data_IF_843854275149
#
_entry.id   IF_843854275149
#
_cell.length_a   1.000
_cell.length_b   1.000
_cell.length_c   1.000
_cell.angle_alpha   90.00
_cell.angle_beta   90.00
_cell.angle_gamma   90.00
#
_symmetry.space_group_name_H-M   'P 1'
#
loop_
_entity.id
_entity.type
_entity.pdbx_description
1 polymer ?
#
# COMPACT_ATOMS: atom_id res chain seq x y z
N UNK A 1 -25.10 -8.97 19.67
CA UNK A 1 -24.74 -8.49 18.66
C UNK A 1 -25.35 -7.48 18.14
N UNK A 2 -24.97 -6.11 18.47
CA UNK A 2 -24.73 -4.89 18.19
C UNK A 2 -25.68 -4.54 16.98
N UNK A 3 -26.62 -4.66 16.53
CA UNK A 3 -27.29 -3.73 15.39
C UNK A 3 -27.03 -3.21 14.84
N UNK A 4 -26.28 -1.83 15.52
CA UNK A 4 -25.46 -0.27 14.92
C UNK A 4 -24.47 -0.24 14.55
N UNK A 5 -24.10 -0.42 13.66
CA UNK A 5 -22.72 0.02 12.59
C UNK A 5 -22.60 1.51 12.96
N UNK A 6 -21.86 1.64 13.68
CA UNK A 6 -21.48 3.06 13.66
C UNK A 6 -20.62 4.28 12.26
N UNK A 7 -20.76 5.95 12.49
CA UNK A 7 -20.85 6.22 11.49
C UNK A 7 -18.71 6.25 11.59
N UNK A 8 -18.03 6.28 10.45
CA UNK A 8 -16.21 6.36 10.82
C UNK A 8 -16.18 6.94 9.68
N UNK A 9 -15.30 7.68 10.48
CA UNK A 9 -14.33 8.74 8.78
C UNK A 9 -12.97 8.28 8.03
N UNK A 10 -13.05 7.57 7.19
CA UNK A 10 -11.90 7.51 6.37
C UNK A 10 -10.83 8.53 5.65
N UNK A 11 -9.55 7.96 5.18
CA UNK A 11 -8.57 8.71 5.03
C UNK A 11 -7.88 7.36 3.79
N UNK A 12 -7.92 8.38 2.57
CA UNK A 12 -6.56 7.56 1.75
C UNK A 12 -6.04 8.93 1.06
N UNK A 13 -4.70 8.18 1.34
CA UNK A 13 -3.48 9.52 1.68
C UNK A 13 -2.93 9.23 -0.02
N UNK A 14 -2.76 10.15 -0.59
CA UNK A 14 -2.25 9.92 -1.75
C UNK A 14 -1.03 10.96 -1.63
N UNK A 15 0.34 10.42 -1.76
CA UNK A 15 1.24 10.98 -1.55
C UNK A 15 2.28 10.58 -2.49
N UNK A 16 3.71 11.18 -2.66
CA UNK A 16 4.93 10.35 -2.74
C UNK A 16 5.41 9.83 -1.28
N UNK A 17 7.02 9.17 -1.19
CA UNK A 17 7.55 9.08 -0.29
C UNK A 17 8.57 9.59 -0.73
N UNK A 18 9.35 9.71 0.60
CA UNK A 18 10.61 10.54 0.23
C UNK A 18 11.70 9.29 -0.21
N UNK A 19 11.96 9.03 -1.48
CA UNK A 19 11.88 7.93 -2.37
C UNK A 19 13.24 7.55 -1.93
N UNK A 20 13.55 6.09 -1.45
CA UNK A 20 14.36 5.27 -1.33
C UNK A 20 15.24 6.32 -0.19
N UNK A 21 14.95 6.94 0.99
CA UNK A 21 15.33 7.22 2.24
C UNK A 21 13.84 6.71 3.09
N UNK A 22 13.86 5.67 4.16
CA UNK A 22 13.35 4.62 4.73
C UNK A 22 12.79 5.78 5.80
N UNK A 23 13.47 6.69 6.43
CA UNK A 23 13.76 7.22 7.81
C UNK A 23 12.55 8.36 7.57
N UNK A 24 13.42 9.20 6.62
CA UNK A 24 12.63 10.39 6.15
C UNK A 24 10.88 10.40 5.12
N UNK A 25 11.32 8.63 4.41
CA UNK A 25 9.71 8.43 4.71
C UNK A 25 9.09 8.15 5.41
N UNK A 26 9.42 7.41 7.04
CA UNK A 26 8.43 7.25 8.28
C UNK A 26 8.23 8.99 8.43
N UNK A 27 9.11 9.20 8.65
CA UNK A 27 9.14 10.96 9.42
C UNK A 27 7.44 11.33 8.90
N UNK A 28 7.41 11.77 6.87
CA UNK A 28 6.69 12.17 6.01
C UNK A 28 4.90 11.20 6.87
N UNK A 29 5.42 10.09 6.63
CA UNK A 29 3.88 9.23 6.94
C UNK A 29 3.56 9.81 8.63
N UNK A 30 4.48 10.15 9.18
CA UNK A 30 3.46 10.73 11.01
C UNK A 30 2.91 11.89 10.64
N UNK A 31 3.74 12.62 9.90
CA UNK A 31 3.04 13.54 9.40
C UNK A 31 1.49 13.99 8.35
N UNK A 32 1.61 13.36 7.66
CA UNK A 32 0.27 12.64 6.56
C UNK A 32 -0.76 12.21 7.50
N UNK A 33 -0.84 10.69 8.12
CA UNK A 33 -1.07 10.16 9.34
C UNK A 33 -1.58 11.15 10.67
N UNK A 34 -0.83 12.02 11.17
CA UNK A 34 -1.58 13.16 12.30
C UNK A 34 -2.56 14.08 11.26
N UNK A 35 -1.86 14.66 10.01
CA UNK A 35 -3.69 15.47 9.38
C UNK A 35 -4.26 15.14 8.90
N UNK A 36 -4.22 13.59 8.60
CA UNK A 36 -5.62 12.71 7.92
C UNK A 36 -6.17 12.93 10.03
N UNK A 37 -5.80 12.14 10.90
CA UNK A 37 -6.32 12.01 12.20
C UNK A 37 -7.27 13.42 12.49
N UNK A 38 -6.07 14.68 12.58
CA UNK A 38 -6.78 15.83 12.90
C UNK A 38 -8.42 15.98 12.24
N UNK A 39 -8.39 15.50 11.24
CA UNK A 39 -9.42 15.96 9.77
C UNK A 39 -10.39 14.81 10.68
N UNK A 40 -10.49 13.88 11.44
CA UNK A 40 -10.74 13.30 12.23
C UNK A 40 -10.67 11.53 11.95
N UNK A 41 -10.29 11.28 10.75
CA UNK A 41 -10.16 9.89 10.33
C UNK A 41 -9.84 8.94 11.09
N UNK A 42 -10.09 8.13 11.44
CA UNK A 42 -10.37 6.82 11.92
C UNK A 42 -10.14 5.25 11.85
N UNK A 43 -10.03 5.51 10.08
CA UNK A 43 -9.00 4.68 9.55
C UNK A 43 -8.40 5.16 8.49
N UNK A 44 -6.88 5.09 8.89
CA UNK A 44 -5.84 5.53 7.42
C UNK A 44 -4.97 4.61 6.47
N UNK A 45 -4.91 4.87 4.98
CA UNK A 45 -4.70 4.14 4.53
C UNK A 45 -3.82 4.47 3.28
N UNK A 46 -2.49 3.97 3.57
CA UNK A 46 -1.26 4.56 3.05
C UNK A 46 -1.23 3.71 1.42
N UNK A 47 -0.60 4.31 0.13
CA UNK A 47 -0.31 3.96 -0.66
C UNK A 47 0.32 2.11 -0.80
N UNK A 48 0.50 1.76 -1.88
CA UNK A 48 1.12 0.44 -2.15
C UNK A 48 2.63 0.40 -2.16
N UNK A 49 3.27 -0.41 -1.19
CA UNK A 49 4.75 0.10 -1.30
C UNK A 49 4.98 1.32 -0.96
N UNK A 50 4.34 2.17 -0.22
CA UNK A 50 4.59 3.65 0.60
C UNK A 50 6.41 3.63 0.60
N UNK A 51 6.49 2.94 1.88
CA UNK A 51 8.13 2.36 2.65
C UNK A 51 8.97 1.52 1.82
N UNK A 52 9.84 2.32 1.09
CA UNK A 52 10.65 3.19 0.99
C UNK A 52 9.98 4.11 -0.31
N UNK A 53 9.58 3.14 -1.14
CA UNK A 53 9.26 3.43 -2.68
C UNK A 53 8.55 2.09 -3.35
N UNK A 54 7.71 2.20 -3.95
CA UNK A 54 7.18 1.38 -5.12
C UNK A 54 7.95 1.57 -6.49
N UNK A 55 8.67 0.40 -6.56
CA UNK A 55 9.89 0.05 -7.44
C UNK A 55 9.05 0.50 -9.20
N UNK A 56 8.67 1.85 -9.34
CA UNK A 56 7.80 1.55 -10.56
C UNK A 56 8.32 0.75 -11.84
N UNK A 57 7.65 0.17 -12.54
CA UNK A 57 7.94 -0.32 -13.89
C UNK A 57 8.37 0.59 -15.02
N UNK A 58 8.43 1.70 -15.45
CA UNK A 58 8.74 2.69 -16.20
C UNK A 58 10.38 2.88 -15.48
N UNK A 59 10.75 2.45 -14.45
CA UNK A 59 12.28 2.21 -13.93
C UNK A 59 12.86 1.31 -13.44
N UNK A 60 12.01 0.63 -13.01
CA UNK A 60 12.98 -0.91 -12.24
C UNK A 60 12.43 -1.72 -13.39
N UNK A 61 11.05 -1.70 -13.89
CA UNK A 61 10.61 -3.09 -15.28
C UNK A 61 12.03 -2.85 -16.23
N UNK A 62 12.02 -1.84 -16.36
CA UNK A 62 13.25 -1.13 -17.78
C UNK A 62 14.50 -2.01 -17.53
N UNK A 63 14.84 -1.96 -16.35
CA UNK A 63 16.38 -2.41 -16.12
C UNK A 63 16.35 -3.58 -15.63
N UNK A 64 15.41 -4.45 -14.88
CA UNK A 64 15.50 -6.06 -14.50
C UNK A 64 15.29 -6.99 -15.33
N UNK A 65 14.63 -6.38 -16.42
CA UNK A 65 14.45 -7.64 -17.05
C UNK A 65 15.49 -7.94 -18.26
N UNK A 66 16.72 -7.08 -18.27
CA UNK A 66 18.22 -7.46 -18.92
C UNK A 66 19.18 -7.93 -18.00
N UNK A 67 19.20 -7.62 -16.78
CA UNK A 67 20.05 -8.14 -15.80
C UNK A 67 21.66 -7.18 -16.48
N UNK A 68 21.37 -6.86 -17.29
CA UNK A 68 22.79 -5.96 -18.27
C UNK A 68 23.15 -4.74 -18.12
N UNK A 69 22.26 -4.41 -17.59
CA UNK A 69 22.81 -3.27 -16.81
C UNK A 69 23.71 -2.80 -15.50
N UNK A 70 24.64 -2.30 -15.67
CA UNK A 70 25.62 -2.61 -13.96
C UNK A 70 24.93 -2.03 -13.21
N UNK A 71 24.11 -0.78 -13.72
CA UNK A 71 23.12 0.24 -12.57
C UNK A 71 22.19 -0.84 -11.71
N UNK A 72 21.74 -1.90 -11.89
CA UNK A 72 20.72 -2.47 -11.66
C UNK A 72 21.01 -3.42 -9.73
N UNK A 73 21.83 -3.92 -10.06
CA UNK A 73 22.40 -4.10 -9.01
C UNK A 73 22.36 -3.60 -7.72
N UNK A 74 23.31 -2.27 -7.67
CA UNK A 74 23.28 -0.88 -7.07
C UNK A 74 21.83 -0.58 -6.41
N UNK A 75 20.74 -0.23 -7.63
CA UNK A 75 19.84 0.15 -7.24
C UNK A 75 19.02 -0.99 -6.09
N UNK A 76 18.66 -2.43 -6.66
CA UNK A 76 18.33 -3.19 -6.10
C UNK A 76 18.74 -3.05 -4.60
N UNK A 77 20.50 -2.97 -4.50
CA UNK A 77 20.56 -2.91 -3.16
C UNK A 77 20.65 -1.71 -2.10
N UNK A 78 20.19 -0.84 -2.84
CA UNK A 78 19.85 0.44 -1.76
C UNK A 78 18.53 0.36 -1.85
N UNK A 79 17.25 -0.23 -2.70
CA UNK A 79 16.04 -0.46 -2.09
C UNK A 79 15.87 -1.47 -1.17
N UNK A 80 16.55 -2.71 -1.09
CA UNK A 80 16.83 -3.41 -0.04
C UNK A 80 17.35 -3.30 0.93
N UNK A 81 18.17 -2.17 1.10
CA UNK A 81 19.02 -1.31 2.81
C UNK A 81 17.55 -0.78 3.11
N UNK A 82 17.04 -0.10 2.35
CA UNK A 82 15.81 0.51 3.17
C UNK A 82 14.91 0.10 3.65
N UNK A 83 14.30 -1.13 2.43
CA UNK A 83 13.12 -2.20 3.14
C UNK A 83 12.88 -2.37 4.66
N UNK A 84 11.70 -2.77 5.11
CA UNK A 84 11.44 -2.90 6.33
C UNK A 84 11.64 -4.22 6.63
N UNK A 85 12.26 -4.56 7.79
CA UNK A 85 12.33 -5.72 8.54
C UNK A 85 11.01 -5.46 9.77
N UNK A 86 10.42 -6.71 9.53
CA UNK A 86 9.13 -7.25 10.61
C UNK A 86 9.18 -7.95 11.55
N UNK A 87 9.15 -8.17 12.77
CA UNK A 87 9.19 -6.44 13.39
C UNK A 87 10.32 -5.75 13.41
N UNK A 88 10.44 -4.60 13.12
CA UNK A 88 11.94 -3.48 13.86
C UNK A 88 10.89 -1.58 13.72
N UNK A 89 12.37 -1.20 14.01
CA UNK A 89 12.21 0.38 14.76
C UNK A 89 11.21 0.85 13.54
N UNK A 90 11.64 0.36 12.30
CA UNK A 90 10.90 0.78 11.25
C UNK A 90 9.14 0.52 11.53
N UNK A 91 8.84 -0.69 11.53
CA UNK A 91 7.59 -0.93 12.18
C UNK A 91 6.63 -0.52 13.56
N UNK A 92 7.73 -0.35 14.63
CA UNK A 92 7.54 1.08 15.77
C UNK A 92 7.08 1.77 15.31
N UNK A 93 7.69 2.56 14.75
CA UNK A 93 7.31 4.10 14.28
C UNK A 93 6.31 4.10 13.39
N UNK A 94 5.93 3.70 12.39
CA UNK A 94 4.60 3.39 12.08
C UNK A 94 3.76 2.30 13.00
N UNK A 95 3.28 2.19 13.89
CA UNK A 95 2.55 1.73 15.50
C UNK A 95 2.69 3.02 16.37
N UNK A 96 4.25 3.63 16.28
CA UNK A 96 3.57 5.27 17.16
C UNK A 96 3.05 6.14 16.53
N UNK A 97 2.69 6.52 14.91
CA UNK A 97 1.82 6.70 14.21
C UNK A 97 0.36 6.44 14.60
N UNK A 98 0.33 5.02 14.63
CA UNK A 98 -1.81 4.82 14.78
C UNK A 98 -1.97 5.02 16.09
N UNK A 99 -0.92 4.51 16.77
CA UNK A 99 -1.41 5.07 18.54
C UNK A 99 -1.39 6.32 19.18
N UNK A 100 -0.76 7.33 17.60
CA UNK A 100 -0.79 9.24 18.44
C UNK A 100 -1.79 9.46 17.10
N UNK A 101 -1.99 9.30 16.59
CA UNK A 101 -3.49 9.33 15.77
C UNK A 101 -4.66 9.03 16.33
N UNK A 102 -4.43 7.76 16.74
CA UNK A 102 -5.99 6.86 17.27
C UNK A 102 -6.58 6.25 16.41
N UNK A 103 -5.88 6.03 14.91
CA UNK A 103 -6.46 5.41 14.01
C UNK A 103 -5.75 4.40 13.74
N UNK A 104 -6.89 3.93 13.04
CA UNK A 104 -6.18 2.26 12.23
C UNK A 104 -5.55 2.27 10.85
N UNK A 105 -4.32 1.84 10.93
CA UNK A 105 -3.13 2.36 9.59
C UNK A 105 -2.96 1.01 8.98
N UNK A 106 -3.16 1.46 7.21
CA UNK A 106 -2.90 0.34 6.82
C UNK A 106 -1.93 1.04 6.08
N UNK A 107 -0.37 -0.08 5.91
CA UNK A 107 0.68 1.06 5.10
C UNK A 107 1.25 -0.34 4.66
N UNK A 108 1.33 0.23 3.19
CA UNK A 108 2.25 -0.91 2.41
C UNK A 108 3.61 -0.28 2.35
N UNK A 109 4.22 -1.45 2.38
CA UNK A 109 6.01 -1.50 2.55
C UNK A 109 6.61 -2.32 1.86
N UNK A 110 7.70 -2.41 1.31
CA UNK A 110 8.86 -3.08 0.99
C UNK A 110 9.25 -4.01 2.14
N UNK A 111 8.74 -5.15 2.49
CA UNK A 111 9.51 -5.93 3.59
C UNK A 111 10.83 -6.95 3.02
N UNK A 112 11.46 -6.46 3.91
CA UNK A 112 13.05 -7.45 3.78
C UNK A 112 13.19 -8.67 4.94
N UNK A 113 12.69 -9.76 4.02
CA UNK A 113 13.36 -10.91 5.06
C UNK A 113 15.14 -11.42 5.46
N UNK A 114 14.76 -12.09 6.46
CA UNK A 114 16.84 -12.08 7.10
C UNK A 114 17.28 -12.73 6.08
N UNK A 115 17.14 -13.59 4.90
CA UNK A 115 17.48 -14.14 3.58
C UNK A 115 17.88 -12.95 2.75
N UNK A 116 17.62 -11.75 2.83
CA UNK A 116 17.91 -10.44 1.68
C UNK A 116 16.48 -11.00 0.33
N UNK A 117 15.25 -11.54 0.70
CA UNK A 117 14.23 -11.75 0.01
C UNK A 117 13.06 -10.53 0.53
N UNK A 118 12.81 -9.46 -0.88
CA UNK A 118 12.16 -8.54 -0.64
C UNK A 118 10.42 -8.96 -0.77
N UNK A 119 9.11 -8.67 -0.45
CA UNK A 119 8.01 -8.81 -0.80
C UNK A 119 7.23 -7.49 -0.81
N UNK A 120 6.47 -7.19 -1.33
CA UNK A 120 5.25 -6.16 -1.22
C UNK A 120 4.07 -6.61 -0.22
N UNK A 121 3.87 -6.35 1.40
CA UNK A 121 3.90 -6.04 2.53
C UNK A 121 2.82 -4.68 3.10
N UNK A 122 1.49 -5.51 3.14
CA UNK A 122 0.68 -4.53 3.80
C UNK A 122 0.42 -4.91 5.47
N UNK A 123 1.12 -3.92 6.10
CA UNK A 123 0.88 -3.88 7.45
C UNK A 123 -0.69 -2.84 7.90
N UNK A 124 -1.08 -4.00 8.88
CA UNK A 124 -2.47 -2.71 9.34
C UNK A 124 -1.98 -2.79 11.29
N UNK A 125 -2.10 -1.73 11.49
CA UNK A 125 -1.86 -1.31 12.56
C UNK A 125 -3.03 -0.86 13.64
N UNK A 126 -3.56 -1.38 14.69
CA UNK A 126 -4.46 -1.16 15.17
C UNK A 126 -4.14 0.74 16.28
N UNK A 127 -5.16 1.14 16.95
CA UNK A 127 -5.42 2.13 17.38
C UNK A 127 -4.25 2.93 18.62
N UNK A 128 -4.14 1.42 19.34
CA UNK A 128 -3.57 1.44 20.39
C UNK A 128 -1.62 0.95 19.85
N UNK A 129 -1.58 0.43 18.59
CA UNK A 129 -0.42 0.24 18.14
C UNK A 129 0.21 -0.72 17.88
N UNK A 130 -1.06 -2.06 18.27
CA UNK A 130 -0.25 -3.05 17.93
C UNK A 130 -0.69 -3.65 15.83
N UNK A 131 0.80 -4.21 15.90
CA UNK A 131 0.49 -5.24 14.64
C UNK A 131 -0.71 -5.89 14.18
N UNK A 132 -2.13 -5.67 14.21
CA UNK A 132 -2.98 -6.81 13.70
C UNK A 132 -2.78 -7.74 13.07
N UNK A 133 -2.00 -7.16 11.75
CA UNK A 133 -1.96 -7.55 10.27
C UNK A 133 -0.60 -7.54 9.60
N UNK A 134 0.18 -8.86 9.29
CA UNK A 134 0.92 -8.83 8.14
C UNK A 134 0.41 -8.99 6.69
N UNK A 135 0.56 -8.77 5.31
CA UNK A 135 -0.20 -9.74 4.40
C UNK A 135 0.91 -9.38 3.44
N UNK A 136 1.53 -10.42 2.50
CA UNK A 136 2.63 -10.28 1.52
C UNK A 136 1.85 -10.54 0.40
N UNK A 137 2.08 -9.76 -0.97
CA UNK A 137 0.94 -9.62 -2.00
C UNK A 137 1.04 -11.30 -2.35
N UNK A 138 0.22 -11.73 -2.65
CA UNK A 138 0.47 -13.67 -3.08
C UNK A 138 1.22 -13.68 -4.69
N UNK A 139 0.57 -13.22 -5.15
CA UNK A 139 1.29 -13.25 -6.65
C UNK A 139 2.31 -11.90 -6.99
N UNK A 140 3.29 -11.48 -7.19
CA UNK A 140 3.51 -9.72 -7.39
C UNK A 140 3.15 -10.54 -9.29
N UNK A 141 3.11 -8.74 -9.52
CA UNK A 141 1.93 -8.62 -10.99
C UNK A 141 3.32 -8.41 -11.66
N UNK A 142 3.35 -8.56 -13.00
CA UNK A 142 4.41 -8.59 -14.40
C UNK A 142 6.06 -8.36 -13.61
N UNK A 143 6.37 -7.30 -14.19
CA UNK A 143 7.97 -6.93 -13.19
C UNK A 143 8.45 -7.04 -12.32
N UNK A 144 7.14 -6.66 -11.29
CA UNK A 144 7.07 -6.94 -9.74
C UNK A 144 7.88 -7.86 -9.07
N UNK A 145 7.54 -9.18 -10.65
CA UNK A 145 8.28 -10.19 -10.32
C UNK A 145 9.94 -10.81 -9.82
N UNK A 146 10.57 -9.43 -10.47
CA UNK A 146 12.03 -9.28 -10.69
C UNK A 146 12.66 -8.73 -9.31
N UNK A 147 12.01 -7.99 -8.27
CA UNK A 147 11.75 -7.43 -7.45
C UNK A 147 11.45 -8.09 -6.25
N UNK A 148 9.80 -8.47 -5.83
CA UNK A 148 10.00 -9.38 -5.02
C UNK A 148 8.88 -10.85 -5.10
N UNK A 149 9.48 -11.36 -3.91
CA UNK A 149 8.86 -12.95 -4.22
C UNK A 149 7.15 -12.63 -3.52
N UNK A 150 6.44 -13.87 -4.31
CA UNK A 150 5.57 -14.33 -3.61
C UNK A 150 4.79 -14.17 -2.21
N UNK A 151 4.10 -13.93 -1.70
CA UNK A 151 3.52 -14.09 -0.45
C UNK A 151 2.99 -15.33 -0.11
N UNK A 152 2.70 -15.87 1.18
CA UNK A 152 2.18 -17.12 1.33
C UNK A 152 0.79 -17.75 0.77
N UNK A 153 0.37 -18.98 0.37
CA UNK A 153 -0.95 -19.48 0.11
C UNK A 153 -1.69 -19.34 1.09
N UNK A 154 -2.00 -18.15 2.31
CA UNK A 154 -3.06 -18.41 3.15
C UNK A 154 -4.00 -17.17 2.52
N UNK A 155 -5.36 -17.84 2.93
CA UNK A 155 -6.77 -16.92 2.48
C UNK A 155 -6.52 -15.92 3.08
N UNK A 156 -6.93 -14.78 2.73
CA UNK A 156 -7.10 -13.27 3.16
C UNK A 156 -8.44 -13.62 4.34
N UNK A 157 -7.99 -13.17 5.37
CA UNK A 157 -9.07 -12.53 6.27
C UNK A 157 -9.16 -11.17 7.03
N UNK A 158 -10.01 -11.05 7.16
CA UNK A 158 -10.25 -9.45 8.01
C UNK A 158 -10.10 -9.49 9.39
N UNK A 159 -9.78 -7.87 9.67
CA UNK A 159 -9.41 -7.67 11.47
C UNK A 159 -10.77 -7.20 11.86
N UNK A 160 -11.57 -7.18 13.05
CA UNK A 160 -12.61 -7.03 13.46
C UNK A 160 -12.86 -5.53 13.93
N UNK A 161 -13.04 -4.49 13.78
CA UNK A 161 -13.00 -3.07 14.66
C UNK A 161 -14.52 -2.75 15.52
N UNK A 162 -14.57 -1.85 15.80
CA UNK A 162 -15.49 -0.77 16.65
C UNK A 162 -16.31 -0.32 15.63
N UNK A 163 -16.28 -0.49 13.96
CA UNK A 163 -17.14 0.34 13.23
C UNK A 163 -17.18 -1.03 11.43
N UNK A 164 -16.94 -2.31 12.43
CA UNK A 164 -17.21 -3.02 11.00
C UNK A 164 -15.34 -4.07 10.51
N UNK A 165 -15.61 -4.91 10.69
CA UNK A 165 -14.71 -5.92 10.18
C UNK A 165 -13.83 -5.19 8.52
N UNK A 166 -12.72 -4.83 8.70
CA UNK A 166 -11.36 -4.23 8.05
C UNK A 166 -10.69 -5.55 7.31
N UNK A 167 -10.96 -5.77 5.87
CA UNK A 167 -10.55 -6.18 4.92
C UNK A 167 -8.92 -5.74 3.67
N UNK A 168 -8.15 -6.19 3.02
CA UNK A 168 -7.21 -5.71 2.72
C UNK A 168 -6.79 -6.36 1.69
N UNK A 169 -6.41 -6.18 0.43
CA UNK A 169 -5.72 -6.59 -0.86
C UNK A 169 -4.86 -5.45 -1.63
N UNK A 170 -3.87 -6.02 -2.03
CA UNK A 170 -2.80 -5.20 -2.54
C UNK A 170 -3.02 -5.22 -4.64
N UNK A 171 -3.04 -4.19 -4.60
CA UNK A 171 -3.49 -4.14 -6.62
C UNK A 171 -3.85 -5.14 -6.91
N UNK A 172 -3.30 -5.69 -8.00
CA UNK A 172 -4.06 -6.75 -8.81
C UNK A 172 -4.52 -8.07 -7.60
N UNK A 173 -4.28 -8.23 -6.41
CA UNK A 173 -5.24 -9.31 -5.62
C UNK A 173 -6.32 -8.82 -5.85
N UNK A 174 -6.91 -8.06 -6.06
CA UNK A 174 -8.52 -6.89 -6.37
C UNK A 174 -8.89 -7.68 -7.51
N UNK A 175 -7.97 -7.76 -8.69
CA UNK A 175 -8.60 -9.10 -9.15
C UNK A 175 -9.02 -11.09 -9.30
N UNK A 176 -8.24 -10.79 -8.08
CA UNK A 176 -8.49 -12.68 -7.71
C UNK A 176 -9.86 -12.63 -7.19
N UNK A 177 -10.50 -13.60 -7.91
CA UNK A 177 -12.04 -13.86 -6.96
C UNK A 177 -12.00 -14.47 -5.43
N UNK A 178 -11.30 -15.51 -5.47
CA UNK A 178 -10.93 -16.36 -4.05
C UNK A 178 -10.43 -15.37 -3.46
N UNK A 179 -9.57 -14.36 -3.68
CA UNK A 179 -9.01 -14.20 -2.52
C UNK A 179 -10.77 -12.44 -1.44
N UNK A 180 -10.83 -12.42 -2.99
CA UNK A 180 -11.86 -11.25 -2.46
C UNK A 180 -13.31 -12.22 -1.64
N UNK A 181 -13.63 -13.39 -2.36
CA UNK A 181 -14.63 -14.00 -2.00
C UNK A 181 -14.24 -14.47 -0.05
N UNK A 182 -13.05 -14.70 -0.12
CA UNK A 182 -12.70 -14.94 1.24
C UNK A 182 -12.54 -13.69 2.47
N UNK A 183 -12.37 -12.43 1.89
CA UNK A 183 -12.96 -11.47 2.48
C UNK A 183 -14.31 -11.13 2.89
N UNK A 184 -15.06 -11.56 1.81
CA UNK A 184 -16.52 -11.31 2.09
C UNK A 184 -17.10 -12.25 3.04
N UNK A 185 -16.86 -13.84 2.77
CA UNK A 185 -16.90 -14.91 3.43
C UNK A 185 -16.42 -14.82 5.16
N UNK A 186 -15.44 -14.02 5.59
CA UNK A 186 -14.94 -13.32 6.63
C UNK A 186 -15.79 -11.78 7.08
N UNK A 187 -16.80 -11.35 6.74
CA UNK A 187 -17.50 -10.53 7.04
C UNK A 187 -16.83 -9.14 6.86
N UNK A 188 -16.38 -8.68 6.22
CA UNK A 188 -16.17 -7.70 5.41
C UNK A 188 -16.86 -6.78 5.20
N UNK A 189 -16.97 -5.63 5.79
CA UNK A 189 -17.27 -3.82 5.67
C UNK A 189 -16.69 -2.98 5.13
N UNK A 190 -15.54 -2.93 4.83
CA UNK A 190 -14.60 -1.39 4.81
C UNK A 190 -13.55 -2.56 4.14
N UNK A 191 -12.69 -1.89 2.87
CA UNK A 191 -12.34 -3.47 2.20
C UNK A 191 -11.29 -2.17 1.96
N UNK A 192 -9.73 -2.46 1.85
CA UNK A 192 -8.62 -1.61 1.54
C UNK A 192 -8.28 -1.74 0.66
N UNK A 193 -7.77 -0.76 -0.32
CA UNK A 193 -7.10 -1.44 -1.70
C UNK A 193 -5.71 -0.35 -1.99
N UNK A 194 -4.94 -0.38 -1.44
CA UNK A 194 -3.89 0.10 -1.87
C UNK A 194 -3.24 -0.07 -2.98
N UNK A 195 -2.89 0.69 -4.19
CA UNK A 195 -2.11 0.32 -5.40
C UNK A 195 -1.17 1.28 -5.93
N UNK A 196 -0.65 1.01 -6.73
CA UNK A 196 0.06 1.95 -7.91
C UNK A 196 -0.63 2.04 -9.00
N UNK A 197 -1.63 1.47 -9.47
CA UNK A 197 -2.85 1.52 -10.71
C UNK A 197 -3.23 2.45 -10.65
N UNK A 198 -2.58 3.45 -11.92
CA UNK A 198 -3.42 5.04 -11.66
C UNK A 198 -3.90 4.81 -13.14
N UNK A 199 -4.63 3.41 -13.76
CA UNK A 199 -5.71 3.46 -14.83
C UNK A 199 -7.08 3.43 -14.89
N UNK A 200 -8.06 3.90 -15.55
CA UNK A 200 -9.32 4.06 -15.66
C UNK A 200 -10.21 2.14 -15.13
N UNK A 201 -8.91 1.03 -15.71
CA UNK A 201 -9.44 -0.30 -15.29
C UNK A 201 -9.33 -0.14 -13.84
N UNK A 202 -8.65 0.47 -13.03
CA UNK A 202 -8.52 0.44 -11.70
C UNK A 202 -9.98 0.83 -10.94
N UNK A 203 -10.01 2.05 -11.70
CA UNK A 203 -11.37 2.87 -11.04
C UNK A 203 -12.98 1.93 -11.60
N UNK A 204 -12.57 1.29 -12.08
CA UNK A 204 -14.24 0.38 -12.45
C UNK A 204 -13.90 -1.25 -11.66
N UNK A 205 -12.68 -1.55 -11.32
CA UNK A 205 -12.28 -2.83 -9.94
C UNK A 205 -12.76 -1.86 -8.57
N UNK A 206 -12.52 -0.67 -8.35
CA UNK A 206 -13.03 -0.29 -7.02
C UNK A 206 -14.42 -0.49 -6.40
N UNK A 207 -15.08 0.19 -7.79
CA UNK A 207 -16.65 0.37 -7.81
C UNK A 207 -17.29 -1.00 -8.40
N UNK A 208 -16.47 -1.79 -8.45
CA UNK A 208 -17.14 -3.28 -8.85
C UNK A 208 -17.09 -4.19 -7.46
N UNK A 209 -15.94 -4.21 -6.76
CA UNK A 209 -15.62 -4.75 -5.55
C UNK A 209 -16.89 -4.22 -4.35
N UNK A 210 -17.08 -2.69 -4.87
CA UNK A 210 -17.95 -2.10 -3.41
C UNK A 210 -19.53 -2.56 -4.05
N UNK A 211 -19.82 -3.24 -5.28
CA UNK A 211 -20.68 -3.63 -5.54
C UNK A 211 -21.33 -5.26 -5.26
N UNK A 212 -20.30 -5.90 -5.48
CA UNK A 212 -20.06 -7.46 -5.37
C UNK A 212 -20.62 -7.72 -4.04
N UNK A 213 -19.47 -7.11 -3.18
CA UNK A 213 -19.36 -7.45 -1.30
C UNK A 213 -20.25 -6.47 -0.89
N UNK A 214 -20.84 -5.22 -1.27
CA UNK A 214 -21.63 -4.51 -0.37
C UNK A 214 -20.78 -3.63 0.95
N UNK A 215 -19.41 -3.67 0.53
CA UNK A 215 -18.94 -3.33 1.21
C UNK A 215 -18.09 -1.44 1.01
N UNK A 216 -18.02 -0.58 1.86
CA UNK A 216 -17.31 0.38 1.57
C UNK A 216 -16.03 -0.01 0.73
N UNK A 217 -14.87 0.86 0.21
CA UNK A 217 -13.95 0.67 -0.44
C UNK A 217 -12.68 1.83 -0.24
N UNK A 218 -11.75 1.65 0.30
CA UNK A 218 -10.64 2.78 0.45
C UNK A 218 -9.67 2.46 -0.85
N UNK A 219 -9.57 2.91 -2.05
CA UNK A 219 -8.20 2.92 -2.97
C UNK A 219 -7.65 3.73 -2.60
N UNK A 220 -6.61 3.37 -2.32
CA UNK A 220 -5.14 4.44 -2.30
C UNK A 220 -4.23 4.57 -3.07
N UNK A 221 -3.96 5.29 -4.35
CA UNK A 221 -2.89 5.41 -4.86
C UNK A 221 -1.71 6.89 -5.02
N UNK A 222 -0.53 6.45 -5.49
CA UNK A 222 0.38 7.20 -4.69
C UNK A 222 0.37 8.75 -6.04
N UNK A 223 0.81 9.62 -5.81
CA UNK A 223 1.57 10.51 -6.72
C UNK A 223 2.57 11.13 -6.92
N UNK A 224 3.31 9.92 -8.05
CA UNK A 224 5.00 10.30 -8.60
C UNK A 224 5.42 10.85 -9.60
N UNK A 225 6.69 11.98 -9.26
CA UNK A 225 7.04 12.50 -10.66
C UNK A 225 8.74 12.20 -10.68
N UNK A 226 9.19 12.56 -11.51
CA UNK A 226 10.80 11.98 -11.47
C UNK A 226 11.24 12.68 -10.58
N UNK A 227 10.84 14.29 -10.53
CA UNK A 227 11.56 14.96 -9.34
C UNK A 227 11.81 14.42 -8.08
N UNK A 228 10.89 13.43 -7.80
CA UNK A 228 10.62 13.18 -6.24
C UNK A 228 11.87 12.10 -6.01
N UNK A 229 12.10 11.49 -7.03
CA UNK A 229 13.80 10.37 -7.11
C UNK A 229 14.87 11.58 -6.44
N UNK A 230 16.05 10.94 -5.91
CA UNK A 230 16.98 11.65 -5.18
C UNK A 230 17.82 11.67 -7.09
N UNK A 231 18.93 12.67 -6.90
CA UNK A 231 19.62 12.90 -8.16
C UNK A 231 20.89 12.03 -8.07
N UNK A 232 21.01 11.68 -7.34
CA UNK A 232 22.21 10.38 -6.82
C UNK A 232 21.67 8.84 -7.37
N UNK A 233 20.15 8.97 -7.96
CA UNK A 233 19.37 7.28 -8.09
C UNK A 233 20.43 7.06 -8.95
N UNK A 234 20.81 5.81 -9.12
CA UNK A 234 21.17 4.41 -9.72
C UNK A 234 20.82 4.79 -11.43
N UNK A 235 19.36 4.32 -11.32
CA UNK A 235 18.96 4.20 -12.74
C UNK A 235 18.42 5.40 -13.47
N UNK A 236 19.18 6.42 -13.19
CA UNK A 236 19.09 8.32 -13.57
C UNK A 236 18.76 7.99 -15.03
N UNK A 237 19.30 7.07 -16.14
CA UNK A 237 18.99 7.52 -17.08
C UNK A 237 18.07 6.59 -17.65
N UNK A 238 17.04 5.74 -16.98
CA UNK A 238 15.69 5.37 -16.95
C UNK A 238 14.71 5.91 -16.51
N UNK A 239 15.20 6.60 -15.60
CA UNK A 239 14.34 7.90 -15.01
C UNK A 239 14.15 9.18 -15.89
N UNK A 240 15.20 9.45 -16.63
CA UNK A 240 15.23 10.53 -17.64
C UNK A 240 14.33 10.26 -18.71
N UNK A 241 14.32 9.00 -19.17
CA UNK A 241 13.41 8.13 -20.54
C UNK A 241 11.88 7.99 -20.25
N UNK A 242 11.77 7.89 -18.67
CA UNK A 242 10.51 7.41 -18.13
C UNK A 242 9.35 8.80 -18.25
N UNK A 243 8.07 8.64 -17.90
CA UNK A 243 7.19 10.08 -18.23
C UNK A 243 7.37 10.96 -16.80
N UNK A 244 7.28 12.34 -16.95
CA UNK A 244 7.69 12.93 -16.07
C UNK A 244 6.79 12.72 -14.95
N UNK A 245 5.78 12.36 -15.04
CA UNK A 245 4.45 11.89 -13.79
C UNK A 245 4.31 10.29 -13.96
N UNK A 246 5.17 9.80 -13.21
CA UNK A 246 4.92 8.34 -12.65
C UNK A 246 3.91 7.33 -12.53
N UNK A 247 3.34 7.89 -11.45
CA UNK A 247 2.35 7.56 -11.12
C UNK A 247 1.43 8.69 -11.35
N UNK A 248 -0.11 8.81 -11.75
CA UNK A 248 -0.52 9.58 -11.28
C UNK A 248 -2.09 10.13 -10.23
N UNK A 249 -2.15 8.95 -9.13
CA UNK A 249 -2.91 8.60 -8.16
C UNK A 249 -3.89 8.38 -8.72
N UNK A 250 -5.32 9.30 -8.17
CA UNK A 250 -6.90 8.44 -8.18
C UNK A 250 -7.14 7.70 -6.92
N UNK A 251 -6.42 8.15 -6.06
CA UNK A 251 -7.67 7.63 -4.78
C UNK A 251 -8.80 7.68 -4.95
N UNK A 252 -9.80 6.75 -4.25
CA UNK A 252 -11.01 6.96 -4.34
C UNK A 252 -11.23 6.12 -2.93
N UNK A 253 -12.66 6.56 -2.21
CA UNK A 253 -13.33 6.25 -1.51
C UNK A 253 -15.15 5.95 -2.41
N UNK A 254 -15.44 4.75 -2.13
CA UNK A 254 -16.31 4.06 -2.57
C UNK A 254 -17.53 3.23 -1.77
N UNK A 255 -18.78 3.84 -2.25
CA UNK A 255 -19.72 3.45 -1.41
C UNK A 255 -20.44 1.90 -1.79
N UNK A 256 -21.33 1.29 -1.18
CA UNK A 256 -21.54 -0.07 -1.16
C UNK A 256 -22.65 -0.25 -2.21
N UNK A 257 -23.04 1.21 -3.35
CA UNK A 257 -23.65 1.27 -4.08
C UNK A 257 -22.90 1.41 -5.76
N UNK A 258 -22.09 1.69 -5.27
CA UNK A 258 -20.71 1.70 -6.32
C UNK A 258 -20.48 2.85 -7.05
N UNK A 259 -20.95 3.93 -5.87
CA UNK A 259 -20.99 5.96 -5.74
C UNK A 259 -19.64 6.26 -5.17
N UNK A 260 -18.94 6.72 -5.93
CA UNK A 260 -17.75 7.66 -5.29
C UNK A 260 -18.58 8.90 -4.06
N UNK A 261 -17.86 8.35 -2.96
CA UNK A 261 -17.94 9.71 -1.67
C UNK A 261 -16.88 10.79 -1.49
N UNK A 262 -15.98 10.45 -2.02
CA UNK A 262 -14.29 11.28 -2.42
C UNK A 262 -13.56 10.63 -3.62
#
# INVERSE_FOLDING_TARGET
MGDTYGRVTVAAVQAAPVVLDREATLAKLDSLVQTAADRGARVIVMPEAFVPAYPSSPVFGAVFGGFSDPAAGPAFRRLAANAVEVPSPATEAMARAARKSRAWLCVGVNERTRTGTLHCTLLLFSPAGDLAQVRRKLIPTHDERMVWGPGEAVAPRTVPTEFGALGQLVCWENYMPLARQSLYESGERIHLAPTADASEGWQATLRHIALEGRVFVVGCCQYVTRSHYPADFELKEALRRAPEVLCRGGSAIVAPDGRYLA
#
